data_IF_419352204899
#
_entry.id   IF_419352204899
#
_cell.length_a   1.000
_cell.length_b   1.000
_cell.length_c   1.000
_cell.angle_alpha   90.00
_cell.angle_beta   90.00
_cell.angle_gamma   90.00
#
_symmetry.space_group_name_H-M   'P 1'
#
loop_
_entity.id
_entity.type
_entity.pdbx_description
1 polymer ?
#
# COMPACT_ATOMS: atom_id res chain seq x y z
N UNK A 1 -17.08 11.57 -10.67
CA UNK A 1 -17.06 10.67 -11.53
C UNK A 1 -17.90 9.56 -11.42
N UNK A 2 -18.08 8.42 -12.65
CA UNK A 2 -19.21 7.60 -12.71
C UNK A 2 -18.72 5.93 -11.89
N UNK A 3 -19.20 4.85 -12.43
CA UNK A 3 -18.77 3.99 -11.39
C UNK A 3 -17.77 3.27 -12.74
N UNK A 4 -17.75 3.26 -13.95
CA UNK A 4 -16.96 3.12 -14.37
C UNK A 4 -15.63 3.57 -14.62
N UNK A 5 -15.55 4.95 -13.76
CA UNK A 5 -14.05 5.88 -13.24
C UNK A 5 -13.60 4.43 -12.32
N UNK A 6 -14.44 4.16 -11.42
CA UNK A 6 -14.18 3.59 -10.34
C UNK A 6 -13.49 2.18 -10.71
N UNK A 7 -14.05 1.35 -11.28
CA UNK A 7 -13.81 0.05 -11.97
C UNK A 7 -12.12 0.18 -12.35
N UNK A 8 -12.02 1.31 -13.47
CA UNK A 8 -10.76 1.60 -13.39
C UNK A 8 -9.73 1.76 -12.61
N UNK A 9 -10.02 2.60 -12.03
CA UNK A 9 -9.23 3.20 -10.37
C UNK A 9 -9.07 1.86 -9.79
N UNK A 10 -9.99 0.89 -9.58
CA UNK A 10 -10.10 -0.37 -8.90
C UNK A 10 -8.89 -1.42 -9.51
N UNK A 11 -8.59 -1.42 -11.14
CA UNK A 11 -7.35 -2.30 -11.54
C UNK A 11 -6.64 -1.39 -11.70
N UNK A 12 -6.13 -0.31 -11.82
CA UNK A 12 -4.86 0.74 -11.74
C UNK A 12 -4.55 0.50 -10.49
N UNK A 13 -5.39 0.68 -8.99
CA UNK A 13 -4.94 0.41 -7.53
C UNK A 13 -4.04 -1.01 -7.09
N UNK A 14 -4.45 -2.05 -8.48
CA UNK A 14 -4.16 -3.33 -8.11
C UNK A 14 -2.87 -3.50 -8.69
N UNK A 15 -2.96 -3.11 -10.06
CA UNK A 15 -1.78 -3.21 -11.12
C UNK A 15 -1.75 -1.78 -11.76
N UNK A 16 -0.73 -0.81 -11.84
CA UNK A 16 -0.76 0.10 -12.62
C UNK A 16 -0.47 -0.34 -13.60
N UNK A 17 0.51 -1.29 -14.21
CA UNK A 17 0.94 -1.84 -15.63
C UNK A 17 0.59 -1.99 -16.55
N UNK A 18 -1.42 -2.64 -15.88
CA UNK A 18 -2.46 -3.18 -16.71
C UNK A 18 -2.45 -2.71 -17.78
N UNK A 19 -2.30 -3.38 -19.01
CA UNK A 19 -2.43 -2.56 -20.30
C UNK A 19 -3.90 -2.46 -20.25
N UNK A 20 -4.16 -1.12 -20.65
CA UNK A 20 -5.36 -0.36 -21.05
C UNK A 20 -6.43 -0.75 -21.50
N UNK A 21 -6.20 -1.90 -22.82
CA UNK A 21 -7.22 -2.82 -23.61
C UNK A 21 -7.85 -4.48 -22.67
N UNK A 22 -6.76 -4.49 -21.82
CA UNK A 22 -6.93 -5.55 -20.77
C UNK A 22 -8.01 -5.44 -20.05
N UNK A 23 -8.22 -4.23 -18.80
CA UNK A 23 -8.70 -3.02 -18.02
C UNK A 23 -10.70 -3.02 -18.85
N UNK A 24 -10.18 -2.77 -20.19
CA UNK A 24 -11.75 -2.57 -21.39
C UNK A 24 -11.89 -3.66 -21.62
N UNK A 25 -11.94 -5.05 -22.11
CA UNK A 25 -12.17 -5.88 -21.88
C UNK A 25 -12.48 -6.43 -20.61
N UNK A 26 -11.99 -6.64 -19.62
CA UNK A 26 -12.50 -6.84 -18.28
C UNK A 26 -13.91 -6.29 -17.86
N UNK A 27 -13.85 -4.81 -17.89
CA UNK A 27 -15.50 -4.06 -17.69
C UNK A 27 -16.04 -3.35 -18.89
N UNK A 28 -15.96 -4.25 -20.31
CA UNK A 28 -16.95 -3.96 -21.42
C UNK A 28 -16.49 -3.26 -22.03
N UNK A 29 -15.56 -2.25 -22.15
CA UNK A 29 -15.87 -0.87 -22.78
C UNK A 29 -14.00 -1.25 -23.71
N UNK A 30 -14.27 -0.47 -24.66
CA UNK A 30 -12.68 -0.21 -25.72
C UNK A 30 -11.39 0.28 -24.51
N UNK A 31 -10.39 0.06 -24.85
CA UNK A 31 -8.99 0.46 -24.51
C UNK A 31 -9.09 2.24 -24.64
N UNK A 32 -8.87 2.63 -25.89
CA UNK A 32 -9.09 4.04 -26.17
C UNK A 32 -9.86 4.52 -25.35
N UNK A 33 -11.82 4.03 -24.78
CA UNK A 33 -11.92 4.83 -23.92
C UNK A 33 -11.09 4.55 -22.62
N UNK A 34 -10.97 3.54 -22.14
CA UNK A 34 -9.95 3.44 -20.71
C UNK A 34 -9.23 4.39 -21.03
N UNK A 35 -8.10 4.48 -21.52
CA UNK A 35 -7.14 6.25 -21.83
C UNK A 35 -7.72 7.25 -21.43
N UNK A 36 -8.58 7.41 -22.50
CA UNK A 36 -9.15 8.67 -22.48
C UNK A 36 -9.57 8.77 -20.54
N UNK A 37 -10.46 8.01 -20.32
CA UNK A 37 -11.35 7.66 -18.44
C UNK A 37 -9.75 8.27 -17.80
N UNK A 38 -8.82 7.37 -17.93
CA UNK A 38 -6.92 7.67 -17.23
C UNK A 38 -6.89 8.87 -17.13
N UNK A 39 -6.63 9.41 -18.57
CA UNK A 39 -6.13 10.65 -18.80
C UNK A 39 -6.88 12.21 -17.95
N UNK A 40 -8.14 11.66 -18.07
CA UNK A 40 -9.01 12.48 -17.46
C UNK A 40 -9.50 12.40 -15.50
N UNK A 41 -9.03 11.54 -15.18
CA UNK A 41 -9.00 11.29 -14.02
C UNK A 41 -7.46 11.53 -13.27
N UNK A 42 -6.23 11.79 -14.30
CA UNK A 42 -5.02 12.53 -13.89
C UNK A 42 -5.62 14.27 -14.58
N UNK A 43 -5.96 14.40 -15.19
CA UNK A 43 -6.46 15.65 -15.17
C UNK A 43 -6.59 16.55 -13.81
N UNK A 44 -8.23 15.66 -13.45
CA UNK A 44 -8.49 15.85 -12.30
C UNK A 44 -8.43 15.99 -11.12
N UNK A 45 -6.91 15.38 -10.71
CA UNK A 45 -6.46 15.14 -9.59
C UNK A 45 -7.21 13.95 -8.75
N UNK A 46 -7.90 13.13 -9.64
CA UNK A 46 -8.13 12.38 -8.95
C UNK A 46 -6.73 10.43 -8.97
N UNK A 47 -6.32 10.98 -9.78
CA UNK A 47 -4.82 10.11 -9.56
C UNK A 47 -4.05 11.31 -9.49
N UNK A 48 -3.21 11.08 -8.25
CA UNK A 48 -2.22 12.27 -8.00
C UNK A 48 -0.56 11.66 -8.72
N UNK A 49 -0.03 10.56 -8.65
CA UNK A 49 0.88 9.96 -8.64
C UNK A 49 0.76 8.03 -9.20
N UNK A 50 1.66 7.69 -9.97
CA UNK A 50 1.42 5.90 -10.10
C UNK A 50 3.03 5.58 -9.40
N UNK A 51 2.80 4.75 -8.65
CA UNK A 51 3.73 4.22 -7.61
C UNK A 51 4.31 3.30 -7.61
N UNK A 52 5.46 2.48 -7.33
CA UNK A 52 5.66 1.60 -7.02
C UNK A 52 5.82 1.06 -5.10
N UNK A 53 5.21 0.25 -4.71
CA UNK A 53 4.68 -0.22 -3.34
C UNK A 53 5.92 -1.23 -2.94
N UNK A 54 6.44 -1.33 -1.91
CA UNK A 54 7.69 -2.46 -1.75
C UNK A 54 7.48 -2.62 -0.55
N UNK A 55 6.94 -3.65 0.48
CA UNK A 55 6.60 -3.59 1.78
C UNK A 55 8.00 -4.05 2.22
N UNK A 56 8.44 -3.10 3.72
CA UNK A 56 10.01 -2.74 4.24
C UNK A 56 10.47 -4.49 4.58
N UNK A 57 9.73 -5.67 4.64
CA UNK A 57 10.45 -6.68 5.05
C UNK A 57 11.17 -7.38 4.07
N UNK A 58 10.83 -7.18 3.04
CA UNK A 58 11.54 -7.21 1.43
C UNK A 58 13.15 -7.21 1.04
N UNK A 59 12.96 -5.51 2.02
CA UNK A 59 14.83 -4.96 2.06
C UNK A 59 15.63 -5.18 3.60
N UNK A 60 14.56 -6.08 4.48
CA UNK A 60 15.31 -6.40 5.57
C UNK A 60 14.82 -5.42 6.84
N UNK A 61 13.83 -4.48 6.32
CA UNK A 61 13.16 -3.82 7.40
C UNK A 61 11.87 -4.19 8.37
N UNK A 62 12.01 -3.99 9.38
CA UNK A 62 10.42 -4.14 9.84
C UNK A 62 9.81 -2.78 9.85
N UNK A 63 8.25 -2.94 10.27
CA UNK A 63 7.08 -1.79 10.27
C UNK A 63 6.70 -2.13 11.38
N UNK A 64 6.57 -0.23 11.92
CA UNK A 64 5.57 -0.12 12.84
C UNK A 64 4.42 0.64 12.21
N UNK A 65 2.76 -0.08 12.76
CA UNK A 65 1.81 0.75 12.30
C UNK A 65 1.85 1.27 13.28
N UNK A 66 1.19 2.86 13.41
CA UNK A 66 0.31 3.21 14.90
C UNK A 66 -1.11 4.09 13.86
N UNK A 67 -1.99 3.82 14.61
CA UNK A 67 -3.11 4.83 14.98
C UNK A 67 -3.11 5.85 15.63
N UNK A 68 -3.28 7.15 15.69
CA UNK A 68 -3.36 8.30 16.13
C UNK A 68 -4.17 8.94 16.22
N UNK A 69 -4.82 10.08 16.94
CA UNK A 69 -5.88 10.98 17.58
C UNK A 69 -5.39 12.22 17.94
N UNK A 70 -6.24 13.49 17.82
CA UNK A 70 -6.21 14.90 18.21
C UNK A 70 -4.96 14.83 17.96
N UNK A 71 -3.78 15.30 17.59
CA UNK A 71 -2.44 15.37 17.30
C UNK A 71 -2.44 16.42 16.01
N UNK A 72 -1.89 17.76 15.67
CA UNK A 72 -1.18 18.15 14.82
C UNK A 72 -0.27 16.73 13.88
N UNK A 73 -0.20 16.73 12.47
CA UNK A 73 0.04 16.03 11.48
C UNK A 73 1.90 16.15 11.59
N UNK A 74 1.88 17.33 11.58
CA UNK A 74 3.42 17.75 11.56
C UNK A 74 4.06 17.47 12.73
N UNK A 75 3.67 17.95 14.04
CA UNK A 75 4.06 16.96 15.56
C UNK A 75 4.49 15.35 14.79
N UNK A 76 3.38 14.79 14.89
CA UNK A 76 3.32 13.06 14.49
C UNK A 76 4.37 13.14 14.02
N UNK A 77 4.37 13.89 12.76
CA UNK A 77 5.61 13.20 11.15
C UNK A 77 6.95 13.22 12.20
N UNK A 78 7.12 14.74 12.89
CA UNK A 78 8.42 14.67 13.43
C UNK A 78 9.02 14.22 14.73
N UNK A 79 7.65 13.19 15.13
CA UNK A 79 7.92 12.30 16.64
C UNK A 79 8.12 11.26 15.65
N UNK A 80 7.62 10.28 14.76
CA UNK A 80 7.69 9.50 14.13
C UNK A 80 9.19 9.19 13.60
N UNK A 81 9.72 10.47 12.83
CA UNK A 81 11.10 10.61 11.94
C UNK A 81 12.20 10.05 13.34
N UNK A 82 11.99 10.58 14.74
CA UNK A 82 12.64 10.37 15.39
C UNK A 82 12.99 8.31 15.69
N UNK A 83 12.14 7.46 15.17
CA UNK A 83 12.32 6.43 15.57
C UNK A 83 12.56 5.57 14.07
N UNK A 84 12.10 5.53 12.90
CA UNK A 84 12.58 5.42 11.54
C UNK A 84 11.82 6.09 10.56
N UNK A 85 11.62 5.72 9.52
CA UNK A 85 11.13 6.57 8.61
C UNK A 85 10.16 6.51 8.00
N UNK A 86 9.32 7.40 7.63
CA UNK A 86 7.55 7.32 7.28
C UNK A 86 7.59 6.72 5.95
N UNK A 87 6.91 5.44 6.05
CA UNK A 87 5.91 4.44 5.52
C UNK A 87 4.75 4.77 4.51
N UNK A 88 3.86 5.22 5.56
CA UNK A 88 2.23 5.36 5.06
C UNK A 88 1.91 6.50 6.03
N UNK A 89 1.70 7.87 5.32
CA UNK A 89 0.55 8.72 6.52
C UNK A 89 -0.45 8.66 5.93
N UNK A 90 -1.37 8.63 6.33
CA UNK A 90 -2.75 8.88 5.98
C UNK A 90 -3.50 8.96 7.07
N UNK A 91 -3.77 11.01 7.16
CA UNK A 91 -4.90 11.66 7.43
C UNK A 91 -5.89 11.15 7.14
N UNK A 92 -6.95 10.81 8.66
CA UNK A 92 -8.65 10.62 8.01
C UNK A 92 -9.66 11.82 9.15
N UNK A 93 -10.98 11.13 8.52
CA UNK A 93 -11.76 12.12 9.18
C UNK A 93 -11.79 11.30 10.79
N UNK A 94 -12.03 12.69 11.92
CA UNK A 94 -12.18 12.32 13.13
C UNK A 94 -11.03 12.85 13.55
N UNK A 95 -10.30 13.43 12.74
CA UNK A 95 -8.79 13.54 13.81
C UNK A 95 -7.96 12.52 13.72
N UNK A 96 -8.09 11.43 13.53
CA UNK A 96 -7.66 10.31 13.22
C UNK A 96 -6.36 10.07 11.82
N UNK A 97 -5.37 10.02 12.42
CA UNK A 97 -3.79 9.68 11.61
C UNK A 97 -3.85 8.03 11.63
N UNK A 98 -3.63 7.35 10.45
CA UNK A 98 -3.01 6.27 10.39
C UNK A 98 -1.46 6.66 9.73
N UNK A 99 -0.69 5.87 10.41
CA UNK A 99 0.87 6.37 9.98
C UNK A 99 1.49 5.21 10.09
N UNK A 100 2.48 4.66 9.72
CA UNK A 100 3.60 3.29 10.24
C UNK A 100 5.35 4.12 9.42
N UNK A 101 5.88 3.93 9.58
CA UNK A 101 7.14 3.69 9.72
C UNK A 101 8.24 2.32 9.62
N UNK A 102 9.26 2.60 8.92
CA UNK A 102 10.24 1.52 8.82
C UNK A 102 11.24 1.45 10.00
N UNK A 103 11.84 0.26 10.52
CA UNK A 103 12.50 0.92 11.85
C UNK A 103 13.83 -0.23 11.14
N UNK A 104 14.84 0.37 11.33
CA UNK A 104 16.20 -0.43 11.04
C UNK A 104 16.76 -1.19 12.57
N UNK A 105 16.70 -2.24 13.20
CA UNK A 105 16.87 -2.91 13.69
C UNK A 105 16.02 -3.50 14.68
N UNK A 106 16.22 -3.93 16.33
CA UNK A 106 15.00 -4.44 16.92
C UNK A 106 13.94 -4.27 16.88
N UNK A 107 12.86 -4.70 16.42
CA UNK A 107 11.57 -4.29 16.26
C UNK A 107 10.80 -3.70 17.50
N UNK A 108 11.07 -4.50 18.42
CA UNK A 108 10.53 -4.66 20.08
C UNK A 108 11.20 -3.87 20.78
N UNK A 109 12.52 -3.27 20.27
CA UNK A 109 13.15 -2.12 20.86
C UNK A 109 12.62 -0.62 20.65
N UNK A 110 12.25 -0.89 19.12
CA UNK A 110 12.35 0.44 18.52
C UNK A 110 10.39 0.68 18.70
N UNK A 111 9.88 0.01 19.04
CA UNK A 111 8.44 -0.23 19.85
C UNK A 111 8.08 0.60 21.08
N UNK A 112 9.02 -0.11 21.86
CA UNK A 112 8.93 0.68 22.99
C UNK A 112 9.61 1.89 23.03
N UNK A 113 10.53 2.63 22.01
CA UNK A 113 10.58 3.54 22.05
C UNK A 113 9.73 4.57 21.33
N UNK A 114 8.67 3.88 20.46
CA UNK A 114 7.63 4.75 19.83
C UNK A 114 6.87 4.92 21.03
N UNK A 115 6.55 3.85 22.36
CA UNK A 115 4.87 4.60 22.71
C UNK A 115 5.96 5.53 24.09
N UNK A 116 7.37 5.62 24.36
CA UNK A 116 8.36 6.63 24.82
C UNK A 116 7.86 8.17 24.26
N UNK A 117 8.17 8.13 22.98
CA UNK A 117 8.59 9.21 22.27
C UNK A 117 6.79 9.66 21.93
N UNK A 118 5.75 8.94 22.03
CA UNK A 118 4.39 9.46 21.41
C UNK A 118 3.21 9.44 22.59
N UNK A 119 4.03 9.34 24.27
CA UNK A 119 3.02 9.53 25.26
C UNK A 119 2.31 11.01 25.39
N UNK A 120 2.87 11.55 24.34
CA UNK A 120 2.18 13.03 24.03
C UNK A 120 1.35 13.33 23.54
N UNK A 121 1.11 12.26 22.55
CA UNK A 121 -0.12 11.85 21.54
C UNK A 121 -0.63 10.53 21.65
N UNK A 122 -1.92 11.26 21.51
CA UNK A 122 -3.14 10.30 21.83
C UNK A 122 -3.09 8.92 20.67
N UNK A 123 -2.04 8.10 21.24
CA UNK A 123 -2.35 6.74 20.45
C UNK A 123 -3.20 5.38 20.93
N UNK A 124 -3.95 5.53 19.79
CA UNK A 124 -5.23 4.03 19.77
C UNK A 124 -4.19 2.98 19.72
N UNK A 125 -3.51 2.61 18.60
CA UNK A 125 -3.03 1.26 18.42
C UNK A 125 -1.46 1.29 18.37
N UNK A 126 -0.44 0.58 18.49
CA UNK A 126 0.61 0.55 17.81
C UNK A 126 0.91 -1.46 17.60
N UNK A 127 1.36 -1.76 16.56
CA UNK A 127 1.55 -3.02 15.77
C UNK A 127 2.63 -3.32 14.88
N UNK A 128 3.37 -4.46 15.30
CA UNK A 128 4.16 -4.55 13.89
C UNK A 128 3.98 -5.43 13.14
N UNK A 129 4.30 -5.06 11.45
CA UNK A 129 4.20 -6.41 10.62
C UNK A 129 5.13 -6.74 10.45
N UNK A 130 5.26 -8.19 11.14
CA UNK A 130 5.78 -9.26 10.93
C UNK A 130 6.22 -9.69 9.74
N UNK A 131 7.51 -9.98 8.79
CA UNK A 131 7.47 -10.58 7.70
C UNK A 131 7.40 -12.05 7.79
N UNK A 132 5.95 -12.46 6.54
CA UNK A 132 5.85 -13.98 6.35
C UNK A 132 6.47 -14.88 6.22
N UNK A 133 8.23 -14.64 6.37
CA UNK A 133 9.13 -15.64 5.51
C UNK A 133 9.08 -15.58 4.71
N UNK A 134 8.75 -14.37 3.89
CA UNK A 134 9.18 -14.50 1.91
C UNK A 134 10.15 -13.93 2.26
N UNK A 135 11.88 -14.36 1.87
CA UNK A 135 12.86 -14.03 1.40
C UNK A 135 12.72 -13.83 0.08
N UNK A 136 13.64 -12.61 0.24
CA UNK A 136 13.41 -11.52 -1.12
C UNK A 136 14.82 -12.28 -1.97
N UNK A 137 14.31 -12.80 -3.35
CA UNK A 137 15.27 -13.30 -3.95
C UNK A 137 15.92 -12.16 -5.14
N UNK A 138 15.80 -10.84 -4.67
CA UNK A 138 15.87 -9.83 -5.26
C UNK A 138 17.31 -9.51 -5.55
N UNK A 139 17.71 -9.35 -6.96
CA UNK A 139 18.92 -9.27 -7.41
C UNK A 139 19.84 -7.67 -7.60
N UNK A 140 20.60 -7.67 -7.51
CA UNK A 140 21.83 -6.62 -7.18
C UNK A 140 20.60 -5.56 -9.03
N UNK A 141 20.51 -6.01 -10.10
CA UNK A 141 19.83 -5.96 -11.09
C UNK A 141 18.47 -5.72 -11.00
N UNK A 142 17.49 -6.25 -9.95
CA UNK A 142 16.33 -6.22 -10.14
C UNK A 142 16.07 -4.92 -9.06
N UNK A 143 17.03 -4.51 -8.25
CA UNK A 143 17.19 -2.93 -7.65
C UNK A 143 17.58 -2.16 -8.72
N UNK A 144 18.28 -2.20 -9.27
CA UNK A 144 18.78 -0.96 -10.38
C UNK A 144 17.21 -0.76 -11.16
N UNK A 145 16.44 -1.87 -11.53
CA UNK A 145 15.31 -1.43 -12.01
C UNK A 145 14.21 -1.32 -11.45
N UNK A 146 13.97 -1.72 -10.10
CA UNK A 146 13.30 -0.51 -9.35
C UNK A 146 13.76 0.69 -8.89
N UNK A 147 14.84 1.33 -9.10
CA UNK A 147 15.14 2.03 -8.66
C UNK A 147 15.14 3.24 -9.97
N UNK A 148 14.68 2.88 -11.08
CA UNK A 148 13.98 3.23 -12.12
C UNK A 148 12.51 3.37 -12.02
N UNK A 149 11.82 2.50 -11.74
CA UNK A 149 10.17 2.50 -11.48
C UNK A 149 10.65 2.87 -10.17
N UNK A 150 10.54 3.57 -8.92
CA UNK A 150 10.57 4.19 -8.40
C UNK A 150 10.14 5.74 -9.04
N UNK A 151 10.35 6.45 -10.35
CA UNK A 151 10.17 7.70 -10.48
C UNK A 151 8.84 7.78 -11.24
N UNK A 152 9.14 6.26 -12.64
CA UNK A 152 7.42 6.14 -12.90
C UNK A 152 7.80 4.57 -13.09
N UNK A 153 6.67 4.22 -12.30
CA UNK A 153 6.33 2.53 -12.52
C UNK A 153 5.46 1.75 -13.70
N UNK A 154 5.20 3.12 -15.04
CA UNK A 154 4.40 2.50 -15.80
C UNK A 154 5.39 2.55 -17.01
N UNK A 155 6.53 3.28 -17.07
CA UNK A 155 7.88 3.01 -18.07
C UNK A 155 7.80 1.75 -18.93
N UNK A 156 8.23 1.56 -20.03
CA UNK A 156 8.23 0.65 -21.25
C UNK A 156 9.41 0.10 -21.00
N UNK A 157 9.28 -1.20 -21.42
CA UNK A 157 10.54 -1.93 -21.33
C UNK A 157 11.87 -1.53 -21.98
N UNK A 158 11.72 -1.10 -23.04
CA UNK A 158 12.87 -0.40 -24.05
C UNK A 158 13.17 0.70 -23.46
N UNK A 159 12.62 1.90 -22.45
CA UNK A 159 12.83 2.99 -21.96
C UNK A 159 13.50 2.31 -20.22
N UNK A 160 13.66 1.43 -20.00
CA UNK A 160 13.90 0.97 -18.83
C UNK A 160 15.25 -0.11 -19.27
N UNK A 161 15.00 -0.43 -20.22
CA UNK A 161 16.63 -0.93 -20.74
C UNK A 161 17.65 -0.02 -21.01
N UNK A 162 16.99 0.90 -21.68
CA UNK A 162 18.22 2.01 -22.15
C UNK A 162 18.41 2.42 -21.09
N UNK A 163 17.94 2.81 -19.86
CA UNK A 163 17.96 3.85 -18.34
C UNK A 163 19.02 2.78 -17.84
N UNK A 164 18.77 0.99 -17.56
CA UNK A 164 19.51 0.83 -16.89
C UNK A 164 20.67 -0.18 -17.95
N UNK A 165 20.79 0.20 -19.22
CA UNK A 165 22.15 -0.34 -19.87
C UNK A 165 21.91 -1.81 -19.57
N UNK A 166 20.51 -2.13 -19.48
CA UNK A 166 20.90 -3.87 -19.90
C UNK A 166 19.62 -4.35 -21.25
N UNK A 167 19.68 -5.59 -21.08
CA UNK A 167 18.84 -6.12 -22.31
C UNK A 167 17.17 -5.79 -21.89
N UNK A 168 16.24 -5.89 -22.99
CA UNK A 168 15.14 -5.75 -22.88
C UNK A 168 14.47 -6.81 -22.21
N UNK A 169 15.24 -8.22 -22.59
CA UNK A 169 15.28 -9.66 -22.01
C UNK A 169 15.04 -9.85 -20.62
N UNK A 170 16.26 -9.03 -20.03
CA UNK A 170 16.39 -9.07 -18.83
C UNK A 170 15.92 -7.86 -17.62
N UNK A 171 15.37 -7.00 -18.74
CA UNK A 171 13.95 -6.27 -18.03
C UNK A 171 13.07 -6.79 -17.69
N UNK A 172 12.25 -7.39 -18.71
CA UNK A 172 10.95 -8.03 -18.95
C UNK A 172 10.76 -9.06 -18.45
N UNK A 173 12.40 -9.94 -17.66
CA UNK A 173 12.23 -10.91 -16.79
C UNK A 173 12.00 -10.37 -15.00
N UNK A 174 12.91 -9.34 -15.26
CA UNK A 174 12.63 -8.61 -14.11
C UNK A 174 11.33 -8.29 -13.85
N UNK A 175 10.93 -7.63 -14.48
CA UNK A 175 9.13 -6.63 -14.60
C UNK A 175 7.99 -7.68 -13.95
N UNK A 176 8.45 -9.45 -15.07
CA UNK A 176 7.71 -10.23 -14.49
C UNK A 176 7.74 -10.83 -12.86
N UNK A 177 9.00 -10.85 -12.74
CA UNK A 177 9.48 -11.67 -10.94
C UNK A 177 8.72 -10.31 -10.26
N UNK A 178 9.12 -8.77 -10.36
CA UNK A 178 8.29 -7.88 -9.12
C UNK A 178 6.81 -7.89 -9.33
N UNK A 179 5.98 -7.92 -10.86
CA UNK A 179 4.91 -8.16 -10.49
C UNK A 179 3.74 -9.08 -10.17
N UNK A 180 4.49 -10.36 -9.67
CA UNK A 180 4.41 -11.81 -9.46
C UNK A 180 4.71 -12.14 -7.79
N UNK A 181 5.63 -10.40 -7.18
CA UNK A 181 6.08 -10.60 -5.82
C UNK A 181 5.30 -10.39 -5.04
N UNK A 182 4.23 -10.96 -3.86
CA UNK A 182 3.48 -9.97 -3.10
C UNK A 182 3.96 -9.03 -2.07
N UNK A 183 4.76 -8.88 -1.96
CA UNK A 183 5.71 -8.04 -1.24
C UNK A 183 6.06 -6.73 -2.22
N UNK A 184 5.57 -6.89 -3.53
CA UNK A 184 5.63 -5.94 -5.00
C UNK A 184 4.44 -5.53 -5.35
N UNK A 185 3.99 -4.64 -5.17
CA UNK A 185 2.71 -3.83 -5.97
C UNK A 185 2.68 -2.50 -6.51
N UNK A 186 2.47 -2.63 -8.03
CA UNK A 186 2.18 -1.43 -9.09
C UNK A 186 1.10 -0.47 -8.94
N UNK A 187 0.80 0.34 -8.23
CA UNK A 187 0.04 0.83 -7.55
C UNK A 187 0.00 2.44 -8.16
N UNK A 188 -1.31 3.46 -7.32
CA UNK A 188 -1.07 4.97 -7.71
C UNK A 188 -1.89 5.21 -6.31
N UNK A 189 -1.14 6.62 -6.30
CA UNK A 189 -1.68 7.23 -5.06
C UNK A 189 -3.40 8.30 -5.99
N UNK A 190 -4.06 7.64 -4.88
CA UNK A 190 -5.79 8.52 -5.44
C UNK A 190 -5.90 9.44 -4.55
N UNK A 191 -6.27 10.80 -4.84
CA UNK A 191 -6.76 12.23 -3.88
C UNK A 191 -8.58 11.44 -3.42
N UNK A 192 -8.66 11.22 -2.51
CA UNK A 192 -9.76 10.73 -1.95
C UNK A 192 -10.43 11.94 -1.75
N UNK A 193 -10.65 13.33 -2.12
CA UNK A 193 -11.49 14.36 -1.91
C UNK A 193 -11.76 14.64 -3.36
N UNK A 194 -11.39 14.57 -4.47
CA UNK A 194 -11.43 14.49 -6.06
C UNK A 194 -12.47 13.04 -6.29
N UNK A 195 -12.42 12.13 -5.27
CA UNK A 195 -13.81 10.96 -5.97
C UNK A 195 -15.08 11.78 -5.85
N UNK A 196 -15.67 12.20 -6.66
CA UNK A 196 -16.91 13.03 -6.20
C UNK A 196 -17.68 11.89 -7.38
N UNK A 197 -18.72 11.83 -5.83
CA UNK A 197 -19.83 10.92 -6.06
C UNK A 197 -19.59 10.07 -4.51
N UNK A 198 -17.86 9.24 -4.59
CA UNK A 198 -17.61 8.15 -4.05
C UNK A 198 -17.21 8.52 -2.58
N UNK A 199 -17.06 7.90 -1.70
CA UNK A 199 -16.39 7.95 -0.25
C UNK A 199 -15.55 6.81 -0.01
N UNK A 200 -14.32 6.63 -0.48
CA UNK A 200 -12.85 5.70 -0.34
C UNK A 200 -13.52 5.80 0.88
N UNK A 201 -12.87 4.14 1.47
CA UNK A 201 -12.49 3.91 3.02
C UNK A 201 -11.70 2.80 3.10
N UNK A 202 -11.19 2.39 4.15
CA UNK A 202 -10.21 1.22 4.74
C UNK A 202 -11.15 0.78 5.95
N UNK A 203 -11.51 -0.71 6.28
CA UNK A 203 -11.52 -1.24 7.22
C UNK A 203 -10.34 -1.68 7.75
N UNK A 204 -9.96 -2.10 8.87
CA UNK A 204 -9.49 -2.97 9.50
C UNK A 204 -9.76 -3.75 10.39
N UNK A 205 -9.51 -5.09 10.11
CA UNK A 205 -10.25 -6.29 10.53
C UNK A 205 -9.20 -6.49 11.47
N UNK A 206 -10.06 -6.82 12.92
CA UNK A 206 -8.79 -7.59 13.43
C UNK A 206 -9.63 -8.97 13.56
N UNK A 207 -8.85 -9.97 13.17
CA UNK A 207 -8.86 -11.40 13.36
C UNK A 207 -9.08 -12.29 14.59
N UNK A 208 -9.85 -13.20 14.56
CA UNK A 208 -9.29 -14.52 15.46
C UNK A 208 -9.61 -15.60 15.13
N UNK A 209 -9.02 -16.39 15.45
CA UNK A 209 -8.45 -17.51 14.70
C UNK A 209 -7.71 -17.53 13.08
N UNK A 210 -8.34 -18.38 12.43
CA UNK A 210 -7.44 -18.52 10.81
C UNK A 210 -7.72 -17.14 9.52
N UNK A 211 -7.03 -16.21 9.59
CA UNK A 211 -6.76 -14.84 9.11
C UNK A 211 -7.35 -15.40 7.48
N UNK A 212 -6.81 -16.27 6.90
CA UNK A 212 -6.96 -17.37 5.30
C UNK A 212 -8.37 -17.68 5.46
N UNK A 213 -8.92 -18.23 6.23
CA UNK A 213 -10.04 -18.22 6.20
C UNK A 213 -11.12 -17.16 6.49
N UNK A 214 -11.07 -16.46 7.30
CA UNK A 214 -11.79 -15.38 7.32
C UNK A 214 -11.63 -14.44 6.23
N UNK A 215 -10.36 -13.99 5.54
CA UNK A 215 -10.08 -13.06 4.52
C UNK A 215 -11.32 -13.90 3.45
N UNK A 216 -11.15 -15.54 3.40
CA UNK A 216 -12.05 -16.28 1.85
C UNK A 216 -13.33 -16.03 2.26
N UNK A 217 -13.66 -15.44 3.55
CA UNK A 217 -15.17 -15.65 3.51
C UNK A 217 -15.35 -13.95 3.53
N UNK A 218 -14.56 -13.46 4.35
CA UNK A 218 -14.83 -11.91 3.19
C UNK A 218 -15.08 -11.37 1.66
N UNK A 219 -13.80 -11.72 1.22
CA UNK A 219 -13.68 -12.02 -0.52
C UNK A 219 -14.70 -12.37 -0.90
N UNK A 220 -15.71 -13.42 -0.06
CA UNK A 220 -16.84 -14.13 -1.48
C UNK A 220 -18.02 -12.84 -0.71
N UNK A 221 -17.92 -12.60 0.71
CA UNK A 221 -19.58 -12.33 0.66
C UNK A 221 -19.62 -10.51 0.13
N UNK A 222 -18.15 -9.74 0.18
CA UNK A 222 -18.19 -8.26 -0.21
C UNK A 222 -17.81 -8.09 -2.39
N UNK A 223 -18.00 -9.43 -2.73
CA UNK A 223 -17.32 -9.79 -4.06
C UNK A 223 -18.01 -7.95 -5.16
N UNK A 224 -16.89 -7.39 -5.66
CA UNK A 224 -17.33 -6.19 -6.25
C UNK A 224 -17.86 -5.17 -5.32
N UNK A 225 -17.72 -4.70 -4.26
CA UNK A 225 -17.66 -3.65 -3.37
C UNK A 225 -16.53 -3.05 -3.12
N UNK A 226 -15.08 -4.26 -3.40
CA UNK A 226 -13.61 -3.76 -3.67
C UNK A 226 -13.08 -2.43 -4.45
N UNK A 227 -12.51 -1.66 -3.49
CA UNK A 227 -12.15 -0.59 -4.36
C UNK A 227 -10.52 -0.64 -4.73
N UNK A 228 -10.11 -1.75 -3.67
CA UNK A 228 -8.76 -2.75 -4.06
C UNK A 228 -8.73 -3.95 -2.98
N UNK A 229 -8.09 -4.34 -3.98
CA UNK A 229 -7.42 -5.84 -3.13
C UNK A 229 -7.00 -6.13 -1.82
N UNK A 230 -7.78 -7.00 -1.11
CA UNK A 230 -7.37 -6.83 0.72
C UNK A 230 -6.05 -6.83 0.95
N UNK A 231 -5.36 -6.29 1.68
CA UNK A 231 -4.02 -6.37 2.79
C UNK A 231 -4.05 -7.12 3.73
N UNK A 232 -3.08 -8.32 4.42
CA UNK A 232 -3.13 -9.55 4.80
C UNK A 232 -2.00 -9.02 6.01
N UNK A 233 -2.22 -8.87 6.71
CA UNK A 233 -0.12 -8.87 8.04
C UNK A 233 -0.95 -9.47 9.35
N UNK A 234 -0.44 -10.56 9.34
CA UNK A 234 -0.49 -11.33 10.84
C UNK A 234 -1.96 -12.04 11.01
N UNK A 235 -2.72 -11.28 12.25
CA UNK A 235 -3.76 -11.21 12.55
C UNK A 235 -4.55 -10.30 11.81
N UNK A 236 -4.19 -9.42 11.28
CA UNK A 236 -5.50 -8.38 10.71
C UNK A 236 -5.47 -8.40 9.28
N UNK A 237 -6.35 -7.83 8.72
CA UNK A 237 -7.28 -7.61 7.48
C UNK A 237 -7.04 -6.47 7.05
N UNK A 238 -6.82 -5.44 5.89
CA UNK A 238 -7.21 -4.25 5.79
C UNK A 238 -8.09 -4.27 4.65
N UNK A 239 -9.54 -4.36 4.56
CA UNK A 239 -10.63 -4.17 3.67
C UNK A 239 -10.26 -2.56 2.99
N UNK A 240 -10.13 -2.39 1.98
CA UNK A 240 -10.31 -1.38 0.92
C UNK A 240 -12.00 -1.44 0.14
N UNK A 241 -12.63 0.14 0.30
CA UNK A 241 -13.98 -0.28 -0.01
C UNK A 241 -14.44 1.21 -0.63
N UNK A 242 -15.24 1.29 -1.39
CA UNK A 242 -16.07 2.20 -1.73
C UNK A 242 -17.24 2.73 -1.50
N UNK A 243 -18.04 4.09 -1.14
CA UNK A 243 -19.40 3.85 -0.99
C UNK A 243 -19.86 5.36 -1.33
N UNK A 244 -21.42 5.35 -2.44
CA UNK A 244 -21.90 6.57 -2.84
C UNK A 244 -22.27 7.35 -1.61
N UNK A 245 -22.47 7.06 -0.35
CA UNK A 245 -22.71 7.54 0.71
C UNK A 245 -22.35 7.47 1.96
N UNK A 246 -22.82 8.10 3.09
CA UNK A 246 -22.06 7.31 4.50
C UNK A 246 -23.03 6.31 5.14
N UNK A 247 -24.28 6.37 4.82
CA UNK A 247 -24.92 5.57 5.95
C UNK A 247 -24.97 3.88 5.59
N UNK A 248 -24.49 3.88 3.55
CA UNK A 248 -24.61 2.10 3.06
C UNK A 248 -23.32 2.01 3.37
N UNK A 249 -21.96 3.24 3.98
CA UNK A 249 -20.58 2.97 4.36
C UNK A 249 -20.85 2.22 5.26
N UNK A 250 -21.41 3.01 6.60
CA UNK A 250 -21.73 2.20 7.70
C UNK A 250 -22.16 0.89 8.31
N UNK A 251 -23.51 0.96 6.97
CA UNK A 251 -23.98 -0.30 6.69
C UNK A 251 -23.01 -1.69 6.46
N UNK A 252 -22.10 -1.45 4.93
CA UNK A 252 -21.40 -2.13 5.22
C UNK A 252 -19.77 -2.66 6.02
N UNK A 253 -19.92 -1.44 6.90
CA UNK A 253 -19.05 -2.14 8.11
C UNK A 253 -19.33 -2.56 9.03
N UNK A 254 -20.89 -2.64 9.71
CA UNK A 254 -21.29 -3.60 10.35
C UNK A 254 -21.75 -4.83 9.71
N UNK A 255 -21.51 -5.24 8.34
CA UNK A 255 -21.64 -6.09 7.93
C UNK A 255 -20.58 -6.99 8.16
N UNK A 256 -18.98 -6.15 7.96
CA UNK A 256 -18.20 -6.97 8.03
C UNK A 256 -18.04 -7.44 9.40
N UNK A 257 -18.16 -6.60 10.39
CA UNK A 257 -18.48 -7.34 11.97
C UNK A 257 -18.96 -7.93 12.20
N UNK A 258 -20.33 -8.36 11.57
CA UNK A 258 -21.06 -10.06 11.89
C UNK A 258 -20.19 -11.01 10.87
N UNK A 259 -19.20 -11.40 10.30
CA UNK A 259 -18.36 -11.66 10.02
C UNK A 259 -17.70 -13.04 10.55
N UNK A 260 -18.07 -14.22 10.21
CA UNK A 260 -16.90 -15.44 11.36
C UNK A 260 -15.96 -15.62 11.40
N UNK A 261 -14.77 -15.48 12.71
CA UNK A 261 -13.74 -15.01 12.81
C UNK A 261 -12.83 -13.45 12.73
N UNK A 262 -14.09 -12.51 12.81
CA UNK A 262 -13.79 -10.73 13.36
C UNK A 262 -14.04 -10.70 14.71
N UNK A 263 -12.84 -10.27 15.02
CA UNK A 263 -12.90 -9.54 16.17
C UNK A 263 -13.19 -8.18 16.62
N UNK A 264 -12.67 -7.63 15.81
CA UNK A 264 -12.39 -6.02 15.48
C UNK A 264 -12.67 -5.43 14.41
N UNK A 265 -13.19 -4.25 14.31
CA UNK A 265 -13.42 -3.70 13.27
C UNK A 265 -13.20 -2.39 13.52
N UNK A 266 -12.13 -1.62 12.90
CA UNK A 266 -11.69 0.11 12.79
C UNK A 266 -11.95 0.92 11.35
N UNK A 267 -13.15 1.76 10.87
CA UNK A 267 -13.26 2.36 10.16
C UNK A 267 -12.48 3.42 10.08
N UNK A 268 -11.58 3.78 8.87
CA UNK A 268 -10.40 4.82 8.16
C UNK A 268 -11.29 5.63 7.07
N UNK A 269 -11.99 6.89 7.15
CA UNK A 269 -11.87 7.15 5.78
C UNK A 269 -10.98 8.52 5.46
N UNK A 270 -10.33 8.23 5.03
CA UNK A 270 -8.91 9.03 4.17
C UNK A 270 -9.13 10.20 3.42
N UNK A 271 -8.44 11.30 4.15
CA UNK A 271 -8.57 12.61 3.54
C UNK A 271 -7.19 12.85 2.71
N UNK A 272 -6.54 12.16 2.73
CA UNK A 272 -5.22 12.38 1.89
C UNK A 272 -4.44 11.02 2.17
N UNK A 273 -3.66 10.30 0.72
CA UNK A 273 -2.54 9.30 1.22
C UNK A 273 -1.52 10.06 0.66
N UNK A 274 -0.56 9.28 1.12
CA UNK A 274 1.25 9.86 1.22
C UNK A 274 2.02 8.52 1.27
N UNK A 275 2.74 8.57 0.27
CA UNK A 275 3.51 7.20 0.52
C UNK A 275 4.98 7.55 0.09
N UNK A 276 5.74 8.39 1.62
CA UNK A 276 6.86 8.64 0.82
C UNK A 276 7.93 7.47 0.87
N UNK A 277 8.94 7.45 -0.35
CA UNK A 277 9.35 6.50 -0.90
C UNK A 277 10.88 6.75 -1.02
N UNK A 278 11.50 7.56 0.42
CA UNK A 278 12.78 8.00 0.45
C UNK A 278 13.52 6.72 0.91
N UNK A 279 12.89 5.84 1.74
CA UNK A 279 13.65 4.64 2.94
C UNK A 279 14.13 4.12 1.54
N UNK A 280 13.13 3.38 0.63
CA UNK A 280 13.33 2.68 -0.81
C UNK A 280 14.94 3.17 -1.30
N UNK A 281 14.90 4.13 -1.19
CA UNK A 281 16.03 4.85 -2.52
C UNK A 281 17.37 5.15 -1.39
N UNK A 282 17.50 5.28 -0.01
CA UNK A 282 18.28 5.01 0.79
C UNK A 282 18.56 3.58 0.97
N UNK A 283 17.63 2.85 1.28
CA UNK A 283 18.15 1.63 1.43
C UNK A 283 18.62 0.52 0.00
N UNK A 284 18.21 1.23 -1.14
CA UNK A 284 19.07 0.80 -2.36
C UNK A 284 20.59 1.04 -2.82
N UNK A 285 20.67 2.45 -2.05
CA UNK A 285 21.91 2.89 -2.23
C UNK A 285 22.92 2.09 -1.08
N UNK A 286 22.29 1.55 -0.03
CA UNK A 286 23.15 1.29 1.06
C UNK A 286 23.29 -0.43 0.74
N UNK A 287 22.58 -0.86 0.23
CA UNK A 287 22.29 -2.25 -0.49
C UNK A 287 23.71 -2.54 -1.63
N UNK A 288 23.78 -0.93 -2.86
CA UNK A 288 24.69 -1.09 -3.92
C UNK A 288 25.92 -0.93 -3.28
N UNK A 289 25.91 0.18 -2.37
CA UNK A 289 27.42 0.11 -1.42
C UNK A 289 27.88 -1.50 -0.74
N UNK A 290 27.12 -2.27 -0.46
CA UNK A 290 27.95 -3.26 0.10
C UNK A 290 28.43 -4.59 -0.93
N UNK A 291 29.49 -5.09 -0.75
CA UNK A 291 30.15 -6.05 -1.06
C UNK A 291 29.50 -7.48 -1.69
N UNK A 292 28.33 -7.60 -0.53
CA UNK A 292 27.59 -8.93 -0.98
C UNK A 292 25.86 -8.31 -0.85
N UNK A 293 25.03 -8.70 -1.08
CA UNK A 293 23.61 -8.55 -1.00
C UNK A 293 23.24 -9.04 -0.25
N UNK A 294 23.33 -8.65 0.85
CA UNK A 294 23.03 -8.91 2.34
C UNK A 294 21.96 -8.56 2.42
N UNK A 295 20.83 -8.74 1.85
CA UNK A 295 19.62 -8.38 2.73
C UNK A 295 19.74 -9.33 4.33
N UNK A 296 19.91 -8.31 5.32
CA UNK A 296 20.09 -8.88 6.51
C UNK A 296 18.74 -9.38 7.70
N UNK A 297 18.70 -10.10 7.21
CA UNK A 297 17.45 -10.63 7.73
C UNK A 297 17.72 -10.95 9.20
N UNK A 298 17.89 -10.35 10.48
CA UNK A 298 17.56 -10.82 11.79
C UNK A 298 16.26 -11.27 12.16
N UNK A 299 16.00 -12.52 11.60
CA UNK A 299 15.52 -13.49 12.19
C UNK A 299 15.26 -13.51 13.76
N UNK A 300 14.56 -12.76 14.32
CA UNK A 300 13.98 -13.00 15.66
C UNK A 300 13.14 -13.50 15.55
N UNK A 301 13.19 -15.12 16.36
CA UNK A 301 12.74 -16.27 16.69
C UNK A 301 12.07 -15.67 17.99
#
# INVERSE_FOLDING_TARGET
>A
MDKTDIQILSHLLNNCRMPDRQIGNNIGISGGAVKLRIQKMIDKKVIEEFALKIEPPILGYSVLYFVVTGTDLQYILDQVKLIGEPFFVVPCIGSVTVCSIVVKGNPNQKMELAKKILQGVRVLAIFEAKNPGIRSDLTKTDLEIIEILLKDPRLKIEEIAKLAILSTKTVARSLDKLQNDEAIQFTLVYNPNEMKGYIPFAILVGVEGNVKKTLQILEKEFVGSFLQKPFVNMNQIVLFFYSDNIFKLDELTQMVQKITGVRSVDLFIPKKISFPQQWVKDSIKEVKGSKRLHLSYQIHS
#
